data_IF_499843208295
#
_entry.id   IF_499843208295
#
_cell.length_a   1.000
_cell.length_b   1.000
_cell.length_c   1.000
_cell.angle_alpha   90.00
_cell.angle_beta   90.00
_cell.angle_gamma   90.00
#
_symmetry.space_group_name_H-M   'P 1'
#
loop_
_entity.id
_entity.type
_entity.pdbx_description
1 polymer ?
#
# COMPACT_ATOMS: atom_id res chain seq x y z
N UNK A 1 -10.93 13.93 -9.53
CA UNK A 1 -9.63 12.50 -9.63
C UNK A 1 -8.67 13.00 -8.14
N UNK A 2 -8.52 12.11 -7.40
CA UNK A 2 -8.16 12.47 -6.07
C UNK A 2 -6.92 12.30 -6.43
N UNK A 3 -5.59 11.98 -5.24
CA UNK A 3 -4.39 11.38 -5.46
C UNK A 3 -3.88 10.10 -6.64
N UNK A 4 -5.11 9.42 -6.97
CA UNK A 4 -4.86 8.15 -7.21
C UNK A 4 -4.00 7.77 -8.92
N UNK A 5 -4.38 8.89 -9.98
CA UNK A 5 -3.27 8.53 -10.54
C UNK A 5 -1.73 8.78 -10.09
N UNK A 6 -1.05 9.57 -9.19
CA UNK A 6 -0.41 9.62 -8.48
C UNK A 6 0.05 8.46 -8.07
N UNK A 7 -0.41 7.91 -7.27
CA UNK A 7 -0.31 6.60 -6.46
C UNK A 7 0.29 5.31 -7.39
N UNK A 8 -1.04 5.41 -8.51
CA UNK A 8 -0.71 4.17 -9.22
C UNK A 8 0.57 5.07 -9.86
N UNK A 9 1.22 6.29 -10.88
CA UNK A 9 2.40 6.16 -11.18
C UNK A 9 3.67 5.57 -10.42
N UNK A 10 3.46 6.51 -8.47
CA UNK A 10 4.23 5.85 -8.03
C UNK A 10 4.73 4.65 -7.94
N UNK A 11 3.92 4.01 -7.72
CA UNK A 11 3.86 2.12 -7.82
C UNK A 11 4.45 1.95 -9.03
N UNK A 12 4.07 2.16 -10.21
CA UNK A 12 4.79 1.33 -11.12
C UNK A 12 6.35 1.71 -11.72
N UNK A 13 6.26 2.88 -10.78
CA UNK A 13 7.97 3.16 -11.17
C UNK A 13 8.72 2.30 -10.21
N UNK A 14 8.31 2.40 -8.79
CA UNK A 14 8.66 1.46 -8.24
C UNK A 14 8.65 0.14 -8.31
N UNK A 15 7.79 -0.29 -9.03
CA UNK A 15 8.01 -1.82 -9.19
C UNK A 15 9.26 -1.75 -10.48
N UNK A 16 8.46 -1.21 -11.63
CA UNK A 16 9.76 -0.84 -12.65
C UNK A 16 11.59 -0.64 -12.17
N UNK A 17 11.50 -0.22 -11.25
CA UNK A 17 12.60 0.06 -10.47
C UNK A 17 13.34 -1.03 -9.73
N UNK A 18 12.26 -2.15 -9.17
CA UNK A 18 13.11 -3.87 -9.23
C UNK A 18 13.04 -4.35 -10.23
N UNK A 19 13.00 -4.55 -11.42
CA UNK A 19 12.75 -5.16 -12.69
C UNK A 19 13.74 -4.56 -13.25
N UNK A 20 14.06 -3.36 -13.51
CA UNK A 20 14.73 -2.40 -14.29
C UNK A 20 16.55 -2.33 -13.66
N UNK A 21 17.19 -3.27 -13.83
CA UNK A 21 18.60 -2.76 -13.02
C UNK A 21 19.07 -1.14 -13.14
N UNK A 22 19.02 -0.17 -14.37
CA UNK A 22 18.97 0.58 -14.37
C UNK A 22 18.42 2.06 -13.16
N UNK A 23 17.38 1.64 -13.33
CA UNK A 23 16.56 2.47 -12.70
C UNK A 23 16.90 1.86 -10.73
N UNK A 24 17.28 0.34 -10.50
CA UNK A 24 17.56 0.07 -9.22
C UNK A 24 18.72 0.75 -8.82
N UNK A 25 19.91 0.66 -10.20
CA UNK A 25 21.43 1.60 -9.76
C UNK A 25 20.56 3.29 -9.09
N UNK A 26 19.57 3.29 -9.81
CA UNK A 26 19.29 5.11 -9.49
C UNK A 26 18.88 5.12 -8.31
N UNK A 27 17.84 4.29 -7.45
CA UNK A 27 17.48 4.72 -6.32
C UNK A 27 18.60 3.78 -5.22
N UNK A 28 19.09 2.63 -5.41
CA UNK A 28 20.37 2.46 -4.30
C UNK A 28 21.60 3.41 -4.62
N UNK A 29 22.04 4.05 -5.72
CA UNK A 29 23.27 4.37 -6.08
C UNK A 29 22.88 6.04 -6.02
N UNK A 30 22.20 6.15 -6.45
CA UNK A 30 22.01 8.11 -7.01
C UNK A 30 21.93 9.14 -5.79
N UNK A 31 21.58 8.83 -4.44
CA UNK A 31 21.75 9.36 -3.66
C UNK A 31 20.56 10.51 -3.84
N UNK A 32 20.31 11.47 -3.28
CA UNK A 32 19.33 12.66 -3.53
C UNK A 32 18.90 13.11 -5.15
N UNK A 33 20.02 13.02 -5.97
CA UNK A 33 20.00 13.47 -7.42
C UNK A 33 18.78 12.20 -7.70
N UNK A 34 19.46 10.70 -7.78
CA UNK A 34 18.62 9.41 -8.12
C UNK A 34 16.89 10.05 -7.82
N UNK A 35 16.63 10.16 -6.78
CA UNK A 35 15.60 10.21 -5.92
C UNK A 35 14.89 11.30 -6.75
N UNK A 36 15.33 12.37 -6.88
CA UNK A 36 15.06 13.25 -8.46
C UNK A 36 14.62 12.95 -9.29
N UNK A 37 15.13 12.40 -10.09
CA UNK A 37 15.33 11.49 -11.22
C UNK A 37 13.77 10.86 -11.48
N UNK A 38 13.70 9.96 -10.16
CA UNK A 38 12.82 8.82 -10.09
C UNK A 38 10.91 9.78 -9.93
N UNK A 39 11.49 10.69 -9.24
CA UNK A 39 10.35 11.53 -8.97
C UNK A 39 10.26 12.12 -10.09
N UNK A 40 10.78 12.83 -11.18
CA UNK A 40 10.35 13.31 -12.20
C UNK A 40 9.58 12.16 -13.52
N UNK A 41 10.57 10.95 -13.58
CA UNK A 41 9.65 10.26 -14.25
C UNK A 41 8.26 9.51 -13.32
N UNK A 42 7.79 9.71 -12.13
CA UNK A 42 6.55 9.21 -11.44
C UNK A 42 5.51 10.24 -11.91
N UNK A 43 6.37 12.13 -11.81
CA UNK A 43 5.66 13.00 -12.49
C UNK A 43 4.66 12.83 -13.60
N UNK A 44 5.75 12.34 -14.77
CA UNK A 44 5.24 12.12 -16.55
C UNK A 44 4.67 11.40 -16.31
N UNK A 45 4.56 9.88 -15.57
CA UNK A 45 3.57 9.06 -15.58
C UNK A 45 2.34 9.47 -15.16
N UNK A 46 2.38 10.25 -14.06
CA UNK A 46 1.21 10.61 -13.36
C UNK A 46 0.03 11.34 -13.97
N UNK A 47 1.03 12.88 -15.47
CA UNK A 47 0.28 13.31 -16.43
C UNK A 47 -0.66 12.73 -16.84
N UNK A 48 0.02 11.54 -17.60
CA UNK A 48 -0.08 10.45 -18.70
C UNK A 48 -1.74 9.30 -18.10
N UNK A 49 -1.23 8.93 -16.93
CA UNK A 49 -2.59 8.25 -16.09
C UNK A 49 -3.33 9.16 -16.07
N UNK A 50 -3.58 10.23 -15.84
CA UNK A 50 -4.09 11.49 -14.96
C UNK A 50 -5.20 11.49 -16.15
N UNK A 51 -4.39 12.18 -17.79
CA UNK A 51 -5.18 12.16 -18.98
C UNK A 51 -6.21 10.51 -19.05
N UNK A 52 -5.44 9.74 -19.25
CA UNK A 52 -6.28 8.16 -19.56
C UNK A 52 -7.43 8.09 -18.94
N UNK A 53 -7.43 8.18 -17.21
CA UNK A 53 -8.30 7.93 -16.23
C UNK A 53 -9.75 9.25 -16.41
N UNK A 54 -9.13 10.45 -16.80
CA UNK A 54 -9.45 11.25 -16.87
C UNK A 54 -10.70 11.05 -18.18
N UNK A 55 -10.23 10.44 -19.50
CA UNK A 55 -10.99 10.53 -20.43
C UNK A 55 -11.96 8.57 -19.93
N UNK A 56 -11.35 8.04 -19.34
CA UNK A 56 -12.35 7.11 -19.14
C UNK A 56 -13.83 7.90 -18.06
N UNK A 57 -13.17 8.52 -17.56
CA UNK A 57 -14.48 8.73 -16.72
C UNK A 57 -15.63 10.25 -17.36
N UNK A 58 -14.68 10.38 -18.20
CA UNK A 58 -15.58 11.31 -19.43
C UNK A 58 -16.38 10.69 -20.17
N UNK A 59 -15.76 9.35 -20.23
CA UNK A 59 -16.94 8.71 -21.67
C UNK A 59 -17.91 7.99 -20.44
N UNK A 60 -17.40 7.49 -19.33
CA UNK A 60 -18.45 6.81 -18.63
C UNK A 60 -19.72 7.59 -18.01
N UNK A 61 -19.30 8.99 -18.05
CA UNK A 61 -20.38 9.97 -17.42
C UNK A 61 -20.93 10.40 -18.64
N UNK A 62 -20.65 10.63 -20.07
CA UNK A 62 -21.37 10.79 -20.77
C UNK A 62 -22.24 9.75 -21.08
N UNK A 63 -22.20 8.59 -21.16
CA UNK A 63 -23.59 7.95 -20.91
C UNK A 63 -24.53 7.76 -19.85
N UNK A 64 -24.24 8.70 -18.67
CA UNK A 64 -25.16 8.43 -17.37
C UNK A 64 -25.84 9.88 -17.72
N UNK A 65 -26.05 10.89 -18.97
CA UNK A 65 -26.68 11.97 -19.15
C UNK A 65 -26.39 13.16 -17.52
N UNK A 66 -25.46 12.67 -17.30
CA UNK A 66 -24.85 13.81 -16.35
C UNK A 66 -24.46 15.43 -16.86
N UNK A 67 -24.39 15.09 -17.90
CA UNK A 67 -24.03 16.71 -18.93
C UNK A 67 -24.37 17.50 -19.84
N UNK A 68 -24.56 18.61 -19.28
CA UNK A 68 -25.46 19.55 -20.13
C UNK A 68 -25.42 19.67 -21.79
N UNK A 69 -24.57 19.49 -22.30
CA UNK A 69 -23.79 19.29 -23.27
C UNK A 69 -22.80 17.94 -23.52
N UNK A 70 -22.63 17.01 -24.69
CA UNK A 70 -21.53 16.00 -24.92
C UNK A 70 -20.74 16.93 -25.83
N UNK A 71 -20.18 17.55 -26.07
CA UNK A 71 -19.97 18.70 -27.22
C UNK A 71 -18.26 18.13 -26.46
N UNK A 72 -17.24 18.18 -27.88
CA UNK A 72 -16.29 17.93 -27.26
C UNK A 72 -15.33 19.35 -26.74
N UNK A 73 -16.12 20.18 -26.40
CA UNK A 73 -15.71 21.67 -25.61
C UNK A 73 -15.63 21.27 -24.48
N UNK A 74 -16.75 20.81 -23.57
CA UNK A 74 -17.21 19.84 -22.73
C UNK A 74 -16.02 19.04 -21.90
N UNK A 75 -15.80 18.15 -23.12
CA UNK A 75 -14.88 17.16 -22.75
C UNK A 75 -13.43 17.65 -22.02
N UNK A 76 -13.08 18.81 -22.85
CA UNK A 76 -11.81 19.38 -22.75
C UNK A 76 -11.91 19.82 -21.56
N UNK A 77 -12.78 20.19 -21.03
CA UNK A 77 -12.83 21.47 -20.05
C UNK A 77 -12.86 20.43 -19.03
N UNK A 78 -13.77 19.14 -18.88
CA UNK A 78 -13.60 18.23 -17.57
C UNK A 78 -11.96 18.01 -17.81
N UNK A 79 -12.09 17.40 -18.77
CA UNK A 79 -11.01 16.79 -18.66
C UNK A 79 -9.12 17.76 -17.99
N UNK A 80 -9.17 18.61 -18.78
CA UNK A 80 -8.04 20.03 -18.06
C UNK A 80 -8.76 20.30 -16.92
N UNK A 81 -9.81 20.13 -16.07
CA UNK A 81 -10.19 20.94 -14.68
C UNK A 81 -9.59 19.44 -14.07
N UNK A 82 -9.73 18.03 -14.30
CA UNK A 82 -9.27 17.55 -13.48
C UNK A 82 -7.99 16.72 -13.64
N UNK A 83 -7.51 16.73 -14.35
CA UNK A 83 -5.84 16.87 -14.69
C UNK A 83 -5.25 18.26 -13.96
N UNK A 84 -5.46 19.05 -13.81
CA UNK A 84 -5.34 20.74 -13.11
C UNK A 84 -5.16 20.10 -11.81
N UNK A 85 -6.33 19.44 -11.45
CA UNK A 85 -6.64 19.19 -9.80
C UNK A 85 -5.66 18.05 -9.44
N UNK A 86 -5.35 17.58 -10.11
CA UNK A 86 -4.63 16.13 -9.76
C UNK A 86 -3.11 16.83 -9.71
N UNK A 87 -2.94 17.65 -10.71
CA UNK A 87 -1.23 18.44 -11.12
C UNK A 87 -1.26 19.00 -9.23
N UNK A 88 -1.86 19.83 -9.12
CA UNK A 88 -2.00 20.99 -7.94
C UNK A 88 -2.10 19.94 -6.69
N UNK A 89 -2.78 18.83 -6.46
CA UNK A 89 -2.40 17.88 -5.29
C UNK A 89 -0.67 17.72 -4.93
N UNK A 90 -0.28 17.40 -6.82
CA UNK A 90 1.05 16.79 -6.56
C UNK A 90 2.03 18.11 -6.90
N UNK A 91 1.65 19.03 -6.70
CA UNK A 91 2.51 20.54 -6.78
C UNK A 91 2.48 20.17 -4.80
N UNK A 92 0.99 20.36 -4.35
CA UNK A 92 1.41 20.54 -2.67
C UNK A 92 1.81 19.51 -2.31
N UNK A 93 1.92 18.24 -2.72
CA UNK A 93 2.48 17.62 -1.78
C UNK A 93 4.20 17.55 -1.89
N UNK A 94 4.76 17.82 -3.00
CA UNK A 94 6.13 18.25 -3.06
C UNK A 94 6.53 19.91 -2.11
N UNK A 95 5.73 20.46 -2.10
CA UNK A 95 5.89 21.86 -1.00
C UNK A 95 5.69 21.44 0.76
N UNK A 96 4.57 20.39 0.79
CA UNK A 96 4.52 19.63 2.22
C UNK A 96 6.14 19.16 2.66
N UNK A 97 6.74 18.10 1.36
CA UNK A 97 7.93 17.19 1.25
C UNK A 97 9.19 18.70 1.29
N UNK A 98 9.30 19.21 1.09
CA UNK A 98 10.19 20.44 0.82
C UNK A 98 10.50 21.04 2.04
N UNK A 99 9.26 21.39 3.00
CA UNK A 99 9.00 22.32 4.27
C UNK A 99 9.07 21.34 5.38
N UNK A 100 9.79 20.14 5.17
CA UNK A 100 10.12 19.36 5.84
C UNK A 100 8.67 18.49 6.80
N UNK A 101 8.20 18.42 6.75
CA UNK A 101 6.94 17.65 7.20
C UNK A 101 6.59 16.18 6.48
N UNK A 102 7.74 15.56 6.74
CA UNK A 102 7.93 13.78 5.95
C UNK A 102 7.47 13.73 4.46
N UNK A 103 6.97 12.48 4.26
CA UNK A 103 6.31 12.87 2.88
C UNK A 103 5.25 13.25 2.32
N UNK A 104 5.13 14.29 1.63
CA UNK A 104 3.91 14.96 1.58
C UNK A 104 3.12 14.55 0.87
N UNK A 105 3.28 13.34 0.01
CA UNK A 105 2.43 12.51 -0.80
C UNK A 105 1.73 11.93 0.54
N UNK A 106 1.93 10.96 1.28
CA UNK A 106 1.78 10.22 2.34
C UNK A 106 0.50 11.41 3.11
N UNK A 107 0.95 12.33 3.26
CA UNK A 107 0.24 13.34 4.40
C UNK A 107 -1.27 13.72 3.20
N UNK A 108 -1.30 13.97 2.49
CA UNK A 108 -2.22 14.27 1.25
C UNK A 108 -3.21 13.16 1.18
N UNK A 109 -2.46 11.47 1.07
CA UNK A 109 -3.33 10.53 1.70
C UNK A 109 -4.03 10.08 2.80
N UNK A 110 -3.43 10.52 3.41
CA UNK A 110 -3.69 10.52 4.96
C UNK A 110 -4.88 11.27 5.26
N UNK A 111 -4.72 13.08 4.35
CA UNK A 111 -5.87 13.69 4.90
C UNK A 111 -7.12 13.30 4.22
N UNK A 112 -6.70 12.42 3.30
CA UNK A 112 -8.00 12.27 2.33
C UNK A 112 -8.81 10.68 2.48
N UNK A 113 -8.31 9.75 3.54
CA UNK A 113 -9.09 8.99 4.08
C UNK A 113 -9.30 9.71 5.71
N UNK A 114 -8.82 10.47 6.26
CA UNK A 114 -9.74 10.89 7.26
C UNK A 114 -10.49 11.47 7.13
N UNK A 115 -10.74 12.81 6.01
CA UNK A 115 -12.01 13.49 5.33
C UNK A 115 -12.98 12.84 4.93
N UNK A 116 -13.09 11.18 4.89
CA UNK A 116 -13.90 10.39 5.03
C UNK A 116 -14.66 9.87 6.04
N UNK A 117 -13.67 10.09 7.46
CA UNK A 117 -14.24 9.72 8.66
C UNK A 117 -15.18 10.34 9.03
N UNK A 118 -15.82 11.54 8.72
CA UNK A 118 -16.90 12.55 9.42
C UNK A 118 -18.44 11.78 8.75
N UNK A 119 -17.89 11.28 7.72
CA UNK A 119 -19.48 10.69 6.74
C UNK A 119 -19.80 9.36 7.57
N UNK A 120 -18.95 8.73 8.58
CA UNK A 120 -19.44 7.53 8.78
C UNK A 120 -20.01 7.80 10.56
N UNK A 121 -20.57 9.28 10.99
CA UNK A 121 -21.26 9.55 12.31
C UNK A 121 -22.47 9.37 11.69
N UNK A 122 -22.59 10.07 10.61
CA UNK A 122 -24.36 10.47 10.52
C UNK A 122 -24.93 8.74 9.83
N UNK A 123 -24.06 7.98 9.71
CA UNK A 123 -24.30 6.80 9.31
C UNK A 123 -24.53 5.99 10.21
N UNK A 124 -24.03 6.34 11.42
CA UNK A 124 -24.31 5.83 12.56
C UNK A 124 -25.30 5.67 13.42
N UNK A 125 -25.60 7.16 13.30
CA UNK A 125 -26.50 7.98 13.44
C UNK A 125 -27.85 7.49 12.89
N UNK A 126 -27.71 7.32 11.47
CA UNK A 126 -29.02 6.86 11.11
C UNK A 126 -29.25 5.48 11.46
N UNK A 127 -28.31 4.39 11.79
CA UNK A 127 -28.57 2.87 12.20
C UNK A 127 -28.93 3.07 13.61
N UNK A 128 -28.84 3.95 14.19
CA UNK A 128 -29.77 4.10 15.75
C UNK A 128 -31.17 3.86 16.00
N UNK A 129 -31.41 5.75 15.11
CA UNK A 129 -32.69 6.15 14.46
C UNK A 129 -32.72 5.83 13.39
N UNK A 130 -33.57 4.85 13.01
CA UNK A 130 -34.14 4.89 11.76
C UNK A 130 -35.64 5.32 11.60
N UNK A 131 -36.21 6.33 11.11
CA UNK A 131 -37.04 6.76 11.14
C UNK A 131 -37.87 7.60 12.33
N UNK A 132 -37.01 7.75 12.95
CA UNK A 132 -37.60 8.74 14.18
C UNK A 132 -38.01 7.54 15.40
N UNK A 133 -37.89 6.25 15.39
CA UNK A 133 -37.55 5.23 16.46
C UNK A 133 -36.46 4.57 17.16
N UNK A 134 -36.06 4.47 17.96
CA UNK A 134 -35.25 3.81 18.96
C UNK A 134 -35.11 2.38 18.66
N UNK A 135 -34.45 1.84 17.62
CA UNK A 135 -34.19 0.41 17.38
C UNK A 135 -32.92 -0.10 18.64
N UNK A 136 -33.52 -0.95 19.43
CA UNK A 136 -32.58 -1.96 20.63
C UNK A 136 -31.51 -2.39 19.58
N UNK A 137 -31.68 -2.99 18.65
CA UNK A 137 -30.77 -3.59 17.20
C UNK A 137 -30.14 -2.69 16.64
N UNK A 138 -30.40 -1.81 16.26
CA UNK A 138 -29.70 -0.34 16.07
C UNK A 138 -28.61 0.13 16.81
N UNK A 139 -28.61 0.30 18.32
CA UNK A 139 -27.51 0.32 19.03
C UNK A 139 -26.58 -0.62 19.03
N UNK A 140 -27.21 -2.02 19.07
CA UNK A 140 -26.22 -3.19 19.64
C UNK A 140 -25.07 -2.98 18.46
N UNK A 141 -25.71 -3.13 16.87
CA UNK A 141 -24.86 -3.35 16.08
C UNK A 141 -23.87 -1.80 15.66
N UNK A 142 -24.46 -0.56 16.26
CA UNK A 142 -23.53 0.90 16.19
C UNK A 142 -22.13 0.54 17.40
N UNK A 143 -22.89 0.00 18.45
CA UNK A 143 -21.66 -0.21 19.47
C UNK A 143 -21.05 -1.19 19.33
N UNK A 144 -21.75 -2.80 18.09
CA UNK A 144 -20.31 -3.76 17.87
C UNK A 144 -19.76 -3.11 16.88
N UNK A 145 -20.00 -2.11 15.77
CA UNK A 145 -18.96 -1.59 15.13
C UNK A 145 -17.93 -0.63 14.96
N UNK A 146 -18.36 -0.10 16.40
CA UNK A 146 -17.38 1.03 17.69
C UNK A 146 -16.53 -0.04 17.67
N UNK A 147 -16.71 -0.62 18.89
CA UNK A 147 -16.32 -1.68 19.23
C UNK A 147 -15.09 -2.41 18.31
N UNK A 148 -15.43 -3.42 17.43
CA UNK A 148 -14.98 -3.75 16.47
C UNK A 148 -13.87 -3.33 15.62
N UNK A 149 -14.05 -1.71 15.66
CA UNK A 149 -12.95 -0.85 15.04
C UNK A 149 -11.67 -0.65 16.17
N UNK A 150 -12.35 -0.38 17.28
CA UNK A 150 -11.40 -0.07 18.09
C UNK A 150 -10.56 -1.11 18.21
N UNK A 151 -10.72 -2.33 18.85
CA UNK A 151 -10.22 -3.47 18.03
C UNK A 151 -9.02 -4.03 16.91
N UNK A 152 -9.60 -3.70 15.76
CA UNK A 152 -8.92 -4.07 14.41
C UNK A 152 -7.88 -2.94 14.53
N UNK A 153 -8.31 -1.36 15.02
CA UNK A 153 -7.11 -0.42 14.80
C UNK A 153 -5.89 -1.11 15.87
N UNK A 154 -6.70 -1.48 17.07
CA UNK A 154 -5.31 -1.81 18.42
C UNK A 154 -4.39 -3.44 17.51
N UNK A 155 -4.88 -3.68 16.85
CA UNK A 155 -4.49 -5.37 16.38
C UNK A 155 -3.64 -4.68 15.03
N UNK A 156 -3.87 -3.69 14.29
CA UNK A 156 -3.13 -3.47 13.32
C UNK A 156 -1.99 -2.74 13.92
N UNK A 157 -2.02 -1.45 14.97
CA UNK A 157 -1.16 -0.87 15.24
C UNK A 157 -0.01 -1.84 16.73
N UNK A 158 -0.47 -3.14 17.07
CA UNK A 158 0.56 -3.70 17.89
C UNK A 158 1.12 -5.06 16.45
N UNK A 159 0.77 -5.58 15.68
CA UNK A 159 1.42 -5.92 14.54
C UNK A 159 2.52 -5.08 13.66
N UNK A 160 2.02 -3.99 13.62
CA UNK A 160 3.09 -3.31 12.94
C UNK A 160 3.47 -2.87 13.37
N UNK A 161 4.10 -2.41 14.54
CA UNK A 161 4.99 -2.03 16.11
C UNK A 161 6.02 -3.29 16.18
N UNK A 162 5.25 -4.33 16.02
CA UNK A 162 5.76 -5.74 16.48
C UNK A 162 7.32 -5.83 15.80
N UNK A 163 8.49 -5.74 16.49
CA UNK A 163 9.90 -6.30 15.79
C UNK A 163 10.51 -7.22 16.02
N UNK A 164 11.45 -7.85 15.53
CA UNK A 164 12.11 -8.93 16.12
C UNK A 164 13.70 -8.11 15.70
N UNK A 165 13.98 -7.95 17.19
CA UNK A 165 15.44 -7.39 17.35
C UNK A 165 16.62 -8.71 17.04
N UNK A 166 17.66 -8.07 15.92
CA UNK A 166 18.66 -8.80 15.61
C UNK A 166 20.03 -8.66 16.44
N UNK A 167 20.87 -8.91 17.47
CA UNK A 167 21.85 -8.67 18.05
C UNK A 167 23.06 -8.60 16.87
N UNK A 168 23.72 -7.54 16.73
CA UNK A 168 25.04 -7.01 16.18
C UNK A 168 26.51 -6.70 16.93
N UNK A 169 27.18 -7.32 16.93
CA UNK A 169 28.04 -7.09 17.50
C UNK A 169 29.11 -6.21 16.81
N UNK A 170 30.08 -5.03 16.58
CA UNK A 170 31.04 -4.66 15.91
C UNK A 170 32.21 -5.28 16.38
N UNK A 171 33.01 -5.32 15.49
CA UNK A 171 34.71 -5.62 16.17
C UNK A 171 35.23 -4.46 16.72
N UNK A 172 35.69 -4.80 18.37
CA UNK A 172 36.29 -3.39 18.49
C UNK A 172 38.01 -3.36 17.72
N UNK A 173 38.20 -1.95 17.52
CA UNK A 173 39.53 -1.32 17.54
C UNK A 173 40.45 -1.56 18.59
N UNK A 174 41.28 -2.24 19.03
CA UNK A 174 41.94 -2.21 20.34
C UNK A 174 42.68 -1.05 20.58
N UNK A 175 42.49 -0.20 21.43
CA UNK A 175 43.50 1.14 21.72
C UNK A 175 44.00 0.77 23.32
N UNK A 176 44.88 0.43 22.72
CA UNK A 176 45.99 -0.02 24.08
C UNK A 176 45.74 -1.21 24.89
N UNK A 177 45.59 -1.03 26.29
CA UNK A 177 45.27 -2.15 27.49
C UNK A 177 43.97 -2.42 27.46
N UNK A 178 42.94 -1.44 27.48
CA UNK A 178 41.38 -0.87 27.45
C UNK A 178 40.35 -1.29 26.30
N UNK A 179 39.59 -2.57 26.29
CA UNK A 179 38.67 -2.42 25.77
C UNK A 179 37.21 -1.51 25.77
N UNK A 180 37.36 0.01 25.37
CA UNK A 180 36.75 0.87 24.98
C UNK A 180 35.65 0.49 23.97
N UNK A 181 34.36 0.62 24.05
CA UNK A 181 33.21 0.56 23.55
C UNK A 181 32.82 -0.85 22.37
N UNK A 182 32.30 -2.17 23.35
CA UNK A 182 31.47 -2.69 23.01
C UNK A 182 30.29 -2.13 22.53
N UNK A 183 29.89 -1.35 21.55
CA UNK A 183 28.69 -0.71 21.31
C UNK A 183 27.51 -2.33 20.25
N UNK A 184 26.95 -3.00 21.19
CA UNK A 184 25.88 -3.60 20.60
C UNK A 184 24.90 -2.70 19.74
N UNK A 185 24.81 -2.97 18.65
CA UNK A 185 23.56 -2.44 18.30
C UNK A 185 23.02 -3.17 17.98
N UNK A 186 21.30 -3.16 17.34
CA UNK A 186 20.88 -4.22 16.72
C UNK A 186 19.78 -4.11 15.05
N UNK A 187 19.42 -4.90 14.63
CA UNK A 187 18.90 -4.39 13.52
C UNK A 187 17.62 -4.70 13.78
N UNK A 188 16.75 -3.99 13.26
CA UNK A 188 15.48 -4.45 13.84
C UNK A 188 14.33 -5.19 12.45
N UNK A 189 14.14 -5.95 12.50
CA UNK A 189 13.42 -6.95 11.54
C UNK A 189 11.99 -6.79 11.70
N UNK A 190 11.21 -5.85 11.28
CA UNK A 190 9.71 -5.68 11.53
C UNK A 190 8.85 -6.80 10.93
N UNK A 191 7.97 -7.09 11.80
CA UNK A 191 7.03 -7.71 11.04
C UNK A 191 6.37 -8.17 10.06
N UNK A 192 5.99 -6.50 9.64
CA UNK A 192 5.24 -6.41 8.51
C UNK A 192 6.41 -5.50 8.07
N UNK A 193 7.43 -6.07 7.74
CA UNK A 193 8.80 -5.56 6.36
C UNK A 193 8.13 -4.71 5.11
N UNK A 194 6.81 -4.65 4.77
CA UNK A 194 6.33 -4.65 3.37
C UNK A 194 5.29 -3.45 3.87
N UNK A 195 5.14 -2.77 4.78
CA UNK A 195 4.07 -2.11 5.64
C UNK A 195 2.76 -2.46 4.32
N UNK A 196 2.14 -0.93 3.94
CA UNK A 196 0.68 -0.77 3.88
C UNK A 196 1.00 -0.77 1.66
N UNK A 197 2.47 -1.13 1.34
CA UNK A 197 2.51 -1.08 -0.02
C UNK A 197 1.52 -2.39 -0.89
N UNK A 198 1.93 -3.53 -0.40
CA UNK A 198 1.22 -5.10 -1.39
C UNK A 198 0.27 -4.70 -1.58
N UNK A 199 -0.74 -4.09 -0.44
CA UNK A 199 -2.22 -4.10 -0.43
C UNK A 199 -3.03 -2.95 -1.50
N UNK A 200 -2.07 -1.98 -1.60
CA UNK A 200 -2.29 -0.90 -2.63
C UNK A 200 -1.90 -1.53 -4.02
N UNK A 201 -1.06 -2.30 -4.18
CA UNK A 201 -0.19 -2.71 -5.38
C UNK A 201 -1.44 -3.86 -5.80
N UNK A 202 -2.29 -4.76 -4.77
CA UNK A 202 -3.35 -5.62 -5.09
C UNK A 202 -4.59 -5.17 -5.60
N UNK A 203 -4.55 -3.67 -5.21
CA UNK A 203 -6.04 -3.15 -4.92
C UNK A 203 -5.86 -2.37 -6.27
N UNK A 204 -4.78 -1.64 -6.81
CA UNK A 204 -4.47 -1.30 -7.73
C UNK A 204 -4.90 -1.92 -9.18
N UNK A 205 -4.12 -3.59 -8.97
CA UNK A 205 -4.31 -4.40 -9.83
C UNK A 205 -5.31 -4.92 -10.33
N UNK A 206 -6.30 -5.38 -9.13
CA UNK A 206 -7.70 -5.52 -9.42
C UNK A 206 -8.90 -4.23 -9.84
N UNK A 207 -8.46 -3.36 -9.67
CA UNK A 207 -9.12 -1.75 -10.20
C UNK A 207 -8.64 -1.61 -12.22
N UNK A 208 -7.64 -1.89 -12.13
CA UNK A 208 -7.25 -1.27 -13.31
C UNK A 208 -8.00 -2.08 -14.49
N UNK A 209 -8.12 -3.23 -14.79
CA UNK A 209 -9.28 -4.19 -15.59
C UNK A 209 -10.27 -3.37 -15.70
N UNK A 210 -11.00 -3.16 -14.82
CA UNK A 210 -12.42 -2.19 -14.31
C UNK A 210 -11.78 -0.95 -15.41
N UNK A 211 -11.43 0.28 -15.28
CA UNK A 211 -11.22 1.00 -15.73
C UNK A 211 -10.71 1.09 -16.97
N UNK A 212 -10.27 -0.57 -17.61
CA UNK A 212 -9.64 -0.28 -19.62
C UNK A 212 -11.33 -0.64 -19.89
N UNK A 213 -11.54 -1.85 -19.38
CA UNK A 213 -13.24 -2.11 -19.90
C UNK A 213 -14.46 -1.71 -19.97
N UNK A 214 -13.84 -0.30 -18.86
CA UNK A 214 -15.25 1.16 -18.69
C UNK A 214 -14.81 1.74 -20.01
N UNK A 215 -13.47 1.52 -20.76
CA UNK A 215 -13.90 2.71 -21.59
C UNK A 215 -13.69 2.40 -22.86
N UNK A 216 -13.85 0.60 -22.93
CA UNK A 216 -14.20 0.50 -24.63
C UNK A 216 -15.68 0.11 -24.48
N UNK A 217 -16.00 -0.37 -23.22
CA UNK A 217 -17.83 -0.64 -23.70
C UNK A 217 -18.38 0.02 -22.37
N UNK A 218 -19.55 1.34 -22.23
CA UNK A 218 -19.79 2.03 -21.35
C UNK A 218 -20.95 1.27 -20.95
N UNK A 219 -21.44 -0.20 -21.62
CA UNK A 219 -23.10 -0.98 -20.88
C UNK A 219 -22.38 -2.42 -20.35
N UNK A 220 -21.20 -2.51 -19.77
CA UNK A 220 -20.91 -3.51 -19.69
C UNK A 220 -21.60 -4.13 -18.68
N UNK A 221 -22.42 -3.46 -17.05
CA UNK A 221 -22.92 -3.92 -16.42
C UNK A 221 -24.15 -4.62 -16.47
N UNK A 222 -24.99 -4.24 -17.43
CA UNK A 222 -25.77 -5.26 -17.87
C UNK A 222 -25.38 -6.57 -18.81
N UNK A 223 -24.44 -6.53 -19.54
CA UNK A 223 -24.04 -7.29 -20.76
C UNK A 223 -23.60 -8.85 -19.31
N UNK A 224 -24.28 -9.67 -20.58
CA UNK A 224 -23.32 -11.39 -20.26
C UNK A 224 -22.07 -11.42 -21.10
N UNK A 225 -21.10 -11.47 -20.59
CA UNK A 225 -19.90 -11.87 -21.30
C UNK A 225 -18.56 -12.37 -20.43
N UNK A 226 -17.38 -13.02 -20.62
CA UNK A 226 -16.47 -12.92 -20.25
C UNK A 226 -15.69 -11.49 -19.51
N UNK A 227 -15.81 -10.50 -20.40
CA UNK A 227 -15.48 -9.01 -20.25
C UNK A 227 -16.04 -8.73 -19.38
N UNK A 228 -17.44 -8.99 -19.03
CA UNK A 228 -18.76 -8.64 -17.85
C UNK A 228 -18.19 -9.24 -16.81
N UNK A 229 -18.03 -10.63 -16.81
CA UNK A 229 -17.93 -11.36 -15.18
C UNK A 229 -16.17 -10.83 -14.63
N UNK A 230 -15.20 -10.19 -15.59
CA UNK A 230 -14.08 -9.31 -15.24
C UNK A 230 -14.32 -8.12 -14.82
N UNK A 231 -15.51 -7.53 -15.15
CA UNK A 231 -15.81 -6.63 -15.16
C UNK A 231 -16.65 -6.21 -13.79
N UNK A 232 -17.67 -7.14 -13.73
CA UNK A 232 -18.20 -7.81 -12.06
C UNK A 232 -17.44 -8.00 -10.99
N UNK A 233 -16.19 -8.61 -11.31
CA UNK A 233 -15.57 -9.21 -10.83
C UNK A 233 -14.33 -8.44 -9.85
N UNK A 234 -13.80 -7.25 -11.02
CA UNK A 234 -12.79 -6.22 -10.67
C UNK A 234 -14.19 -4.97 -9.50
N UNK A 235 -15.06 -4.38 -9.71
CA UNK A 235 -16.45 -3.63 -9.10
C UNK A 235 -16.66 -4.60 -7.75
N UNK A 236 -16.80 -5.54 -7.74
CA UNK A 236 -17.05 -6.22 -6.78
C UNK A 236 -15.83 -5.70 -5.43
N UNK A 237 -15.21 -5.35 -5.56
CA UNK A 237 -14.20 -4.90 -4.67
C UNK A 237 -14.55 -3.28 -4.10
N UNK A 238 -15.34 -3.03 -4.59
CA UNK A 238 -15.92 -1.39 -4.73
C UNK A 238 -17.75 -1.69 -3.97
N UNK A 239 -18.56 -2.17 -4.64
CA UNK A 239 -19.77 -2.13 -4.55
C UNK A 239 -20.54 -4.08 -4.33
N UNK A 240 -21.29 -3.40 -2.89
CA UNK A 240 -21.92 -4.97 -2.16
C UNK A 240 -22.79 -5.43 -3.35
N UNK A 241 -23.25 -4.72 -4.60
CA UNK A 241 -24.44 -5.06 -5.28
C UNK A 241 -24.25 -6.35 -6.55
N UNK A 242 -22.96 -7.33 -5.74
CA UNK A 242 -22.75 -7.63 -7.02
C UNK A 242 -23.31 -9.31 -6.30
N UNK A 243 -23.59 -10.71 -7.18
CA UNK A 243 -24.06 -11.99 -6.29
C UNK A 243 -22.78 -12.29 -5.66
N UNK A 244 -23.42 -12.97 -4.57
CA UNK A 244 -22.14 -13.55 -3.18
C UNK A 244 -21.24 -14.39 -3.80
N UNK A 245 -21.40 -15.07 -4.68
CA UNK A 245 -20.27 -16.26 -5.27
C UNK A 245 -19.23 -15.39 -5.95
N UNK A 246 -19.41 -14.15 -6.51
CA UNK A 246 -18.24 -12.86 -6.70
C UNK A 246 -17.50 -12.21 -5.98
N UNK A 247 -18.38 -12.01 -5.18
CA UNK A 247 -18.10 -11.15 -3.76
C UNK A 247 -16.97 -12.38 -3.09
N UNK A 248 -16.95 -13.73 -2.91
CA UNK A 248 -16.77 -14.40 -2.30
C UNK A 248 -15.34 -14.35 -3.29
N UNK A 249 -15.33 -14.83 -3.98
CA UNK A 249 -14.05 -15.47 -5.19
C UNK A 249 -13.08 -14.07 -5.62
N UNK A 250 -13.42 -12.78 -5.73
CA UNK A 250 -12.94 -11.64 -5.48
C UNK A 250 -11.88 -11.40 -4.35
N UNK A 251 -12.56 -12.04 -3.15
CA UNK A 251 -11.96 -11.57 -1.92
C UNK A 251 -11.19 -12.62 -1.30
N UNK A 252 -11.18 -14.37 -2.24
CA UNK A 252 -9.90 -15.02 -2.24
C UNK A 252 -9.06 -14.50 -3.46
N UNK A 253 -8.87 -14.10 -4.21
CA UNK A 253 -7.96 -13.66 -5.15
C UNK A 253 -7.54 -12.60 -5.53
N UNK A 254 -8.23 -11.01 -4.37
CA UNK A 254 -7.39 -10.29 -3.45
C UNK A 254 -6.53 -10.44 -2.61
N UNK A 255 -6.63 -11.45 -1.68
CA UNK A 255 -6.30 -12.22 -0.82
C UNK A 255 -5.09 -12.75 -0.73
N UNK A 256 -5.18 -13.77 -2.19
CA UNK A 256 -3.88 -14.42 -2.67
C UNK A 256 -2.93 -13.19 -3.67
N UNK A 257 -3.46 -12.40 -3.99
CA UNK A 257 -2.42 -11.17 -4.91
C UNK A 257 -2.23 -10.58 -3.78
N UNK A 258 -2.69 -10.19 -2.61
CA UNK A 258 -1.64 -9.54 -0.93
C UNK A 258 -0.50 -10.60 -0.75
N UNK A 259 -0.85 -11.47 -0.56
CA UNK A 259 0.02 -12.67 -0.25
C UNK A 259 0.77 -12.37 -1.00
N UNK A 260 0.75 -12.67 -2.27
CA UNK A 260 2.08 -12.97 -3.23
C UNK A 260 2.83 -11.81 -3.26
N UNK A 261 2.05 -10.38 -3.59
CA UNK A 261 2.77 -9.49 -3.29
C UNK A 261 3.57 -9.05 -1.92
N UNK A 262 3.04 -9.62 -0.90
CA UNK A 262 3.79 -9.20 0.40
C UNK A 262 4.39 -9.69 0.10
N UNK A 263 5.32 -11.32 0.06
CA UNK A 263 6.05 -12.14 -0.44
C UNK A 263 7.54 -11.61 -1.40
N UNK A 264 6.69 -10.94 -2.48
CA UNK A 264 7.63 -10.51 -3.81
C UNK A 264 8.06 -9.19 -3.39
N UNK A 265 7.67 -8.34 -2.28
CA UNK A 265 7.97 -7.03 -1.95
C UNK A 265 8.95 -7.29 -1.06
N UNK A 266 8.74 -8.13 0.09
CA UNK A 266 9.81 -8.29 1.08
C UNK A 266 11.11 -8.53 0.73
N UNK A 267 10.76 -9.34 -0.53
CA UNK A 267 12.04 -10.18 -0.74
C UNK A 267 13.06 -9.13 -1.74
N UNK A 268 12.34 -8.77 -2.35
CA UNK A 268 12.62 -7.51 -3.52
C UNK A 268 13.83 -6.64 -2.66
N UNK A 269 12.76 -6.16 -1.54
CA UNK A 269 13.81 -4.61 -0.51
C UNK A 269 14.49 -5.04 0.04
N UNK A 270 14.45 -6.35 0.99
CA UNK A 270 15.32 -6.93 2.22
C UNK A 270 16.25 -8.16 1.56
N UNK A 271 17.53 -7.23 0.83
CA UNK A 271 18.44 -8.61 -0.08
C UNK A 271 19.03 -8.79 1.55
N UNK A 272 19.03 -10.15 2.10
CA UNK A 272 19.81 -11.21 3.16
C UNK A 272 21.14 -10.72 3.04
N UNK A 273 21.76 -11.20 1.22
CA UNK A 273 23.10 -11.29 1.23
C UNK A 273 23.65 -9.46 1.49
N UNK A 274 23.15 -9.07 0.71
CA UNK A 274 24.06 -7.16 0.75
C UNK A 274 23.67 -6.53 2.07
N UNK A 275 22.71 -7.16 3.40
CA UNK A 275 22.57 -6.76 4.37
C UNK A 275 23.79 -7.36 5.25
N UNK A 276 24.15 -8.65 5.03
CA UNK A 276 24.88 -9.33 5.39
C UNK A 276 26.60 -9.18 5.02
N UNK A 277 26.74 -8.69 3.74
CA UNK A 277 27.80 -8.24 3.38
C UNK A 277 28.66 -6.94 3.72
N UNK A 278 26.85 -5.91 4.29
CA UNK A 278 27.23 -4.82 4.83
C UNK A 278 27.90 -5.01 6.10
N UNK A 279 27.00 -5.79 6.74
CA UNK A 279 27.30 -6.40 8.25
C UNK A 279 29.46 -6.30 8.16
N UNK A 280 29.30 -7.13 7.25
CA UNK A 280 30.63 -8.09 7.25
C UNK A 280 32.16 -6.82 6.89
N UNK A 281 31.16 -6.21 6.05
CA UNK A 281 32.37 -4.61 5.54
C UNK A 281 32.34 -3.67 6.58
N UNK A 282 31.66 -3.62 7.49
CA UNK A 282 31.66 -2.59 8.95
C UNK A 282 32.30 -3.22 10.21
N UNK A 283 33.04 -4.49 9.96
CA UNK A 283 33.23 -5.47 10.91
C UNK A 283 32.24 -6.00 11.91
N UNK A 284 31.28 -6.27 11.26
CA UNK A 284 29.89 -6.48 12.31
C UNK A 284 29.92 -8.37 12.27
N UNK A 285 29.34 -8.95 13.03
CA UNK A 285 29.16 -10.01 13.05
C UNK A 285 28.00 -10.27 14.31
N UNK A 286 27.02 -11.56 13.92
CA UNK A 286 25.99 -11.32 14.67
C UNK A 286 26.52 -13.07 15.76
N UNK A 287 26.39 -12.86 17.12
CA UNK A 287 26.73 -13.39 18.00
C UNK A 287 26.57 -15.11 18.10
N UNK A 288 27.24 -15.80 17.28
CA UNK A 288 27.21 -17.32 17.70
C UNK A 288 26.98 -17.80 16.07
N UNK A 289 27.19 -17.42 15.21
CA UNK A 289 27.40 -16.93 13.34
C UNK A 289 28.54 -16.23 12.94
N UNK A 290 28.91 -17.07 11.87
CA UNK A 290 30.51 -16.42 11.29
C UNK A 290 29.86 -15.45 9.91
N UNK A 291 30.37 -14.33 10.09
CA UNK A 291 30.39 -13.42 9.02
C UNK A 291 30.43 -13.70 7.99
N UNK A 292 29.11 -13.55 7.21
CA UNK A 292 28.97 -14.02 5.59
C UNK A 292 28.22 -14.66 4.88
N UNK A 293 28.15 -15.91 4.22
CA UNK A 293 27.26 -16.95 3.98
C UNK A 293 26.61 -17.39 5.41
N UNK A 294 26.97 -17.92 6.63
CA UNK A 294 26.45 -18.21 6.58
C UNK A 294 25.02 -17.09 7.89
N UNK A 295 25.62 -16.28 8.01
CA UNK A 295 25.13 -14.98 8.28
C UNK A 295 23.82 -14.08 7.43
N UNK A 296 24.17 -14.72 6.33
CA UNK A 296 22.91 -14.83 4.81
C UNK A 296 22.16 -15.12 5.33
N UNK A 297 22.31 -16.54 5.44
CA UNK A 297 21.37 -17.70 5.68
C UNK A 297 20.48 -17.71 6.81
N UNK A 298 20.82 -17.03 7.69
CA UNK A 298 20.79 -16.57 9.10
C UNK A 298 18.96 -15.98 9.46
N UNK A 299 19.99 -14.87 8.32
CA UNK A 299 18.58 -13.72 8.08
C UNK A 299 17.62 -14.36 7.17
N UNK A 300 17.85 -15.05 5.97
CA UNK A 300 16.95 -15.27 5.00
C UNK A 300 15.98 -16.30 6.18
N UNK A 301 16.73 -17.22 6.75
CA UNK A 301 15.42 -17.96 7.23
C UNK A 301 14.57 -17.48 8.50
N UNK A 302 14.82 -16.65 8.96
CA UNK A 302 14.58 -15.33 10.33
C UNK A 302 13.37 -14.41 9.35
N UNK A 303 13.47 -13.75 8.09
CA UNK A 303 12.99 -13.68 6.92
C UNK A 303 11.54 -14.17 6.78
N UNK A 304 12.00 -15.66 5.81
CA UNK A 304 11.26 -16.88 5.58
C UNK A 304 10.27 -16.97 6.32
N UNK A 305 10.56 -17.11 8.16
CA UNK A 305 9.80 -17.58 9.15
C UNK A 305 8.83 -15.99 9.50
N UNK A 306 9.15 -14.85 9.59
CA UNK A 306 8.68 -13.85 9.67
C UNK A 306 8.06 -13.88 8.34
N UNK A 307 7.99 -13.82 7.01
CA UNK A 307 6.71 -13.14 6.03
C UNK A 307 5.80 -14.78 6.37
N UNK A 308 6.37 -15.55 6.89
CA UNK A 308 5.16 -17.00 7.06
C UNK A 308 4.17 -16.60 8.09
N UNK A 309 5.00 -15.84 9.74
CA UNK A 309 4.15 -15.61 10.48
C UNK A 309 3.45 -14.71 10.64
N UNK A 310 3.19 -13.43 9.26
CA UNK A 310 2.56 -12.04 9.23
C UNK A 310 1.09 -13.11 8.64
N UNK A 311 1.29 -14.57 7.99
CA UNK A 311 0.21 -15.03 7.35
C UNK A 311 -0.66 -16.09 8.83
N UNK A 312 0.12 -16.45 9.57
CA UNK A 312 -0.57 -17.26 10.85
C UNK A 312 -1.26 -16.22 12.07
N UNK A 313 -1.14 -14.99 11.96
CA UNK A 313 -1.89 -13.93 12.70
C UNK A 313 -3.17 -14.24 12.25
N UNK A 314 -3.43 -14.46 11.41
CA UNK A 314 -4.99 -15.12 10.84
C UNK A 314 -5.47 -16.07 11.46
N UNK A 315 -4.53 -17.37 12.11
CA UNK A 315 -4.77 -18.58 12.26
C UNK A 315 -4.39 -18.96 13.44
N UNK A 316 -3.43 -17.67 14.48
CA UNK A 316 -2.52 -18.43 15.48
C UNK A 316 -3.21 -17.65 16.47
N UNK A 317 -3.79 -17.08 16.88
CA UNK A 317 -4.11 -16.63 18.50
C UNK A 317 -4.47 -17.20 19.60
N UNK A 318 -3.97 -18.42 19.26
CA UNK A 318 -3.63 -19.59 20.24
C UNK A 318 -2.63 -20.33 21.00
N UNK A 319 -1.65 -19.76 20.40
CA UNK A 319 -0.32 -20.70 20.67
C UNK A 319 0.86 -19.86 21.37
N UNK A 320 1.00 -18.87 21.31
CA UNK A 320 2.26 -17.99 22.04
C UNK A 320 2.08 -17.27 23.09
N UNK A 321 0.95 -17.59 23.81
CA UNK A 321 1.31 -16.60 25.17
C UNK A 321 2.06 -17.70 26.40
N UNK A 322 2.76 -18.00 26.09
CA UNK A 322 3.71 -18.86 26.84
C UNK A 322 5.28 -19.11 26.32
N UNK A 323 5.66 -18.17 26.63
CA UNK A 323 7.95 -18.31 26.72
C UNK A 323 7.86 -17.06 27.03
N UNK A 324 9.02 -17.10 28.44
CA UNK A 324 9.34 -15.72 29.01
C UNK A 324 10.47 -14.98 28.22
#
# INVERSE_FOLDING_TARGET
>A
MSISPYITASIVIQLLGMVIPSLERLVKEGGEEGRAKINKYTKILTIVLALIEGLGIFLSYRTSGIFVDTSFLTGFVVLSSLMAGTALLMWLGEQITNKGIGNGISMIIFVGIISGLPSFIPTIWNLMFQAGAFSTTGLLTALGIVIGAIVLITAVVFVQQAERRVPVQYSKKVVGRKMVGAQSTHIPLKLAMAGVMPIIFASSFMTFPAMIIQMFISDIATQTGFWASIYKFSIATSSSNVPIGYSIANALVYLLLIVGFTFFYTYATFNPAEVSNNIKKNGGFIPGIRAGKPTTEYLSKIISRLTWFGRSIFSNYSYTSNAC
#
